data_IF_528120055120
#
_entry.id   IF_528120055120
#
_cell.length_a   1.000
_cell.length_b   1.000
_cell.length_c   1.000
_cell.angle_alpha   90.00
_cell.angle_beta   90.00
_cell.angle_gamma   90.00
#
_symmetry.space_group_name_H-M   'P 1'
#
loop_
_entity.id
_entity.type
_entity.pdbx_description
1 polymer ?
#
# COMPACT_ATOMS: atom_id res chain seq x y z
N UNK A 1 20.11 17.57 -5.09
CA UNK A 1 18.75 16.66 -5.16
C UNK A 1 17.97 17.18 -5.63
N UNK A 2 17.37 16.59 -6.83
CA UNK A 2 15.70 16.95 -7.59
C UNK A 2 14.83 16.89 -6.81
N UNK A 3 13.94 18.22 -7.02
CA UNK A 3 12.75 18.06 -6.82
C UNK A 3 11.48 16.74 -7.57
N UNK A 4 10.89 16.81 -6.51
CA UNK A 4 9.55 15.35 -7.27
C UNK A 4 8.38 15.84 -6.51
N UNK A 5 7.55 15.73 -7.76
CA UNK A 5 5.93 15.93 -8.16
C UNK A 5 5.52 15.00 -8.56
N UNK A 6 4.31 14.90 -7.94
CA UNK A 6 3.05 13.69 -8.40
C UNK A 6 2.44 14.68 -9.70
N UNK A 7 2.32 14.11 -10.37
CA UNK A 7 1.54 14.55 -11.91
C UNK A 7 0.70 13.67 -11.83
N UNK A 8 0.09 12.64 -11.69
CA UNK A 8 -0.70 11.89 -11.95
C UNK A 8 -0.94 11.00 -10.88
N UNK A 9 -2.51 10.63 -10.81
CA UNK A 9 -2.95 9.90 -9.79
C UNK A 9 -4.41 9.23 -10.21
N UNK A 10 -4.55 7.84 -10.09
CA UNK A 10 -5.61 6.91 -10.15
C UNK A 10 -5.67 5.87 -9.12
N UNK A 11 -7.04 5.12 -8.83
CA UNK A 11 -7.40 5.23 -8.09
C UNK A 11 -8.86 3.98 -8.59
N UNK A 12 -8.89 3.10 -7.96
CA UNK A 12 -10.02 1.82 -8.08
C UNK A 12 -11.04 2.08 -6.77
N UNK A 13 -12.09 1.87 -7.27
CA UNK A 13 -13.30 1.85 -6.45
C UNK A 13 -12.48 0.82 -4.88
N UNK A 14 -12.55 0.89 -3.90
CA UNK A 14 -12.69 0.57 -3.03
C UNK A 14 -13.72 -1.28 -2.22
N UNK A 15 -13.53 -1.89 -2.82
CA UNK A 15 -15.24 -2.76 -2.73
C UNK A 15 -14.58 -4.10 -2.02
N UNK A 16 -16.22 -5.03 -1.39
CA UNK A 16 -15.32 -5.95 -0.82
C UNK A 16 -15.14 -7.27 -1.32
N UNK A 17 -14.18 -8.12 -0.86
CA UNK A 17 -13.74 -8.94 -1.84
C UNK A 17 -14.92 -9.80 -2.40
N UNK A 18 -14.83 -10.86 -3.51
CA UNK A 18 -15.72 -11.21 -4.62
C UNK A 18 -17.10 -10.23 -4.93
N UNK A 19 -16.98 -8.74 -4.69
CA UNK A 19 -18.37 -8.45 -5.63
C UNK A 19 -17.93 -7.86 -7.08
N UNK A 20 -17.14 -8.28 -7.44
CA UNK A 20 -16.76 -8.26 -8.73
C UNK A 20 -16.30 -9.84 -9.57
N UNK A 21 -16.82 -10.21 -10.14
CA UNK A 21 -16.69 -11.75 -10.50
C UNK A 21 -15.35 -11.49 -11.76
N UNK A 22 -14.61 -12.39 -11.22
CA UNK A 22 -13.57 -12.48 -12.21
C UNK A 22 -12.37 -11.03 -12.01
N UNK A 23 -12.88 -10.00 -11.37
CA UNK A 23 -12.17 -8.68 -11.06
C UNK A 23 -10.40 -9.70 -9.90
N UNK A 24 -9.55 -9.02 -10.69
CA UNK A 24 -8.16 -9.59 -9.92
C UNK A 24 -7.21 -8.69 -10.53
N UNK A 25 -6.30 -8.81 -9.39
CA UNK A 25 -5.03 -7.38 -9.40
C UNK A 25 -4.48 -7.00 -10.63
N UNK A 26 -4.44 -7.73 -11.67
CA UNK A 26 -4.02 -7.18 -12.84
C UNK A 26 -5.44 -6.37 -13.30
N UNK A 27 -6.68 -6.35 -13.57
CA UNK A 27 -7.41 -5.41 -13.59
C UNK A 27 -7.61 -4.12 -13.00
N UNK A 28 -7.00 -4.72 -11.49
CA UNK A 28 -6.66 -2.87 -10.55
C UNK A 28 -5.65 -2.27 -11.24
N UNK A 29 -4.59 -3.06 -10.95
CA UNK A 29 -3.51 -2.06 -11.91
C UNK A 29 -3.59 -1.52 -12.93
N UNK A 30 -4.56 -2.09 -14.37
CA UNK A 30 -5.31 -1.54 -15.48
C UNK A 30 -6.05 -0.35 -15.30
N UNK A 31 -6.79 -0.49 -14.13
CA UNK A 31 -7.60 0.71 -13.83
C UNK A 31 -7.17 1.77 -13.21
N UNK A 32 -6.37 1.33 -12.24
CA UNK A 32 -5.80 2.93 -11.41
C UNK A 32 -4.37 3.58 -12.51
N UNK A 33 -3.72 2.45 -12.83
CA UNK A 33 -2.57 2.66 -13.65
C UNK A 33 -3.28 3.95 -15.22
N UNK A 34 -4.12 3.43 -15.54
CA UNK A 34 -3.96 3.90 -16.86
C UNK A 34 -5.17 5.29 -16.24
N UNK A 35 -6.12 5.38 -15.52
CA UNK A 35 -6.53 7.20 -14.70
C UNK A 35 -4.69 7.27 -14.20
N UNK A 36 -4.04 7.29 -13.80
CA UNK A 36 -2.81 7.52 -13.14
C UNK A 36 -2.25 8.17 -14.72
N UNK A 37 -1.86 7.77 -15.57
CA UNK A 37 -1.55 8.13 -17.07
C UNK A 37 -2.06 9.07 -17.56
N UNK A 38 -3.72 8.79 -17.71
CA UNK A 38 -4.54 10.12 -18.40
C UNK A 38 -4.72 10.97 -17.08
N UNK A 39 -4.82 11.20 -15.95
CA UNK A 39 -4.24 12.33 -14.90
C UNK A 39 -3.12 13.36 -15.32
N UNK A 40 -1.83 12.58 -15.44
CA UNK A 40 -0.84 12.87 -15.60
C UNK A 40 -0.55 13.42 -17.29
N UNK A 41 -1.16 13.35 -18.12
CA UNK A 41 -1.10 13.13 -19.57
C UNK A 41 0.34 12.85 -20.22
N UNK A 42 0.99 11.97 -19.39
CA UNK A 42 2.19 11.15 -19.89
C UNK A 42 1.89 9.44 -20.11
N UNK A 43 2.27 8.86 -21.54
CA UNK A 43 2.30 7.89 -21.84
C UNK A 43 2.61 7.03 -20.91
N UNK A 44 2.96 5.50 -21.06
CA UNK A 44 3.48 4.31 -20.32
C UNK A 44 4.91 4.35 -20.90
N UNK A 45 4.79 4.27 -22.23
CA UNK A 45 6.14 4.71 -22.80
C UNK A 45 7.24 5.81 -22.12
N UNK A 46 6.95 6.79 -21.48
CA UNK A 46 7.74 7.50 -20.52
C UNK A 46 8.15 7.71 -19.51
N UNK A 47 7.68 6.09 -19.44
CA UNK A 47 7.99 5.73 -17.55
C UNK A 47 9.23 4.84 -17.72
N UNK A 48 9.73 5.21 -16.81
CA UNK A 48 11.52 4.47 -16.83
C UNK A 48 11.18 3.37 -15.04
N UNK A 49 11.30 3.58 -14.57
CA UNK A 49 10.86 2.68 -13.85
C UNK A 49 9.50 2.16 -13.13
N UNK A 50 9.11 1.05 -12.62
CA UNK A 50 8.42 0.67 -11.86
C UNK A 50 8.39 0.12 -10.47
N UNK A 51 7.40 0.98 -9.26
CA UNK A 51 7.81 0.20 -8.28
C UNK A 51 6.05 -0.42 -8.06
N UNK A 52 6.22 -1.25 -7.47
CA UNK A 52 4.48 -2.28 -7.36
C UNK A 52 4.80 -3.06 -6.17
N UNK A 53 4.02 -2.10 -5.01
CA UNK A 53 3.73 -3.01 -3.98
C UNK A 53 2.77 -3.72 -3.61
N UNK A 54 2.68 -5.23 -2.95
CA UNK A 54 1.55 -6.09 -2.74
C UNK A 54 2.12 -6.92 -1.47
N UNK A 55 0.82 -7.55 -0.83
CA UNK A 55 1.28 -8.52 0.29
C UNK A 55 0.82 -9.61 0.10
N UNK A 56 -0.08 -9.83 -0.41
CA UNK A 56 -0.78 -11.07 -1.02
C UNK A 56 -0.60 -11.27 -3.07
N UNK A 57 0.52 -12.20 -2.92
CA UNK A 57 0.38 -12.28 -4.19
C UNK A 57 2.04 -13.46 -4.34
N UNK A 58 1.78 -13.73 -5.94
CA UNK A 58 3.22 -14.46 -6.09
C UNK A 58 4.34 -13.85 -6.66
N UNK A 59 5.27 -14.77 -6.44
CA UNK A 59 6.65 -13.77 -6.74
C UNK A 59 6.41 -13.13 -8.56
N UNK A 60 6.53 -11.65 -8.69
CA UNK A 60 6.43 -11.13 -9.92
C UNK A 60 5.13 -10.77 -10.30
N UNK A 61 4.29 -10.83 -9.38
CA UNK A 61 2.99 -10.26 -9.66
C UNK A 61 2.79 -8.57 -9.92
N UNK A 62 3.93 -8.02 -9.46
CA UNK A 62 4.25 -6.25 -9.87
C UNK A 62 4.54 -6.46 -11.82
N UNK A 63 5.45 -6.96 -12.50
CA UNK A 63 5.22 -7.38 -13.63
C UNK A 63 4.28 -7.59 -14.32
N UNK A 64 3.36 -8.97 -14.12
CA UNK A 64 2.29 -9.30 -14.20
C UNK A 64 1.29 -7.91 -14.58
N UNK A 65 0.74 -7.04 -13.21
CA UNK A 65 0.34 -6.07 -12.97
C UNK A 65 0.44 -5.08 -13.91
N UNK A 66 2.23 -4.50 -14.01
CA UNK A 66 2.40 -3.66 -15.13
C UNK A 66 2.16 -3.98 -16.15
N UNK A 67 2.18 -5.22 -17.04
CA UNK A 67 2.10 -5.55 -17.93
C UNK A 67 0.86 -5.26 -18.68
N UNK A 68 0.09 -4.86 -18.00
CA UNK A 68 -1.58 -4.92 -17.83
C UNK A 68 -1.37 -2.87 -19.08
N UNK A 69 -0.52 -2.19 -18.25
CA UNK A 69 0.18 -1.29 -18.94
C UNK A 69 0.67 -1.10 -20.09
N UNK A 70 1.71 -2.32 -20.56
CA UNK A 70 2.17 -1.84 -21.51
C UNK A 70 3.25 -3.13 -21.06
N UNK A 71 4.54 -3.16 -22.36
CA UNK A 71 5.50 -4.69 -21.87
C UNK A 71 6.58 -3.38 -22.70
N UNK A 72 7.05 -2.11 -22.09
CA UNK A 72 8.15 -1.75 -22.48
C UNK A 72 9.41 -1.98 -22.28
N UNK A 73 9.67 -2.88 -21.16
CA UNK A 73 11.13 -3.13 -21.02
C UNK A 73 11.94 -2.74 -19.54
N UNK A 74 11.09 -1.55 -19.04
CA UNK A 74 11.62 -0.99 -17.64
C UNK A 74 11.60 -1.64 -16.58
N UNK A 75 12.38 -1.60 -15.71
CA UNK A 75 13.02 -1.71 -14.53
C UNK A 75 11.48 -2.05 -13.28
N UNK A 76 11.11 -3.53 -13.16
CA UNK A 76 10.27 -3.26 -11.71
C UNK A 76 10.28 -3.59 -10.83
N UNK A 77 10.35 -3.44 -9.47
CA UNK A 77 10.66 -3.59 -8.57
C UNK A 77 9.42 -3.91 -7.37
N UNK A 78 9.14 -5.05 -7.34
CA UNK A 78 8.33 -5.61 -6.09
C UNK A 78 8.35 -5.58 -4.87
N UNK A 79 7.46 -4.60 -4.16
CA UNK A 79 8.04 -4.05 -2.94
C UNK A 79 7.26 -4.94 -1.89
N UNK A 80 7.04 -5.68 -0.43
CA UNK A 80 6.35 -5.79 0.51
C UNK A 80 6.86 -5.23 2.32
N UNK A 81 6.12 -4.07 2.25
CA UNK A 81 6.29 -4.07 3.54
C UNK A 81 5.08 -4.40 4.42
N UNK A 82 4.38 -5.29 4.58
CA UNK A 82 3.25 -5.23 4.79
C UNK A 82 1.94 -4.04 4.40
N UNK A 83 0.75 -3.55 5.34
CA UNK A 83 0.17 -2.43 5.03
C UNK A 83 0.90 -1.23 4.88
N UNK A 84 1.77 -0.97 4.82
CA UNK A 84 2.57 0.36 3.84
C UNK A 84 3.44 -0.22 2.76
N UNK A 85 3.12 -1.05 2.36
CA UNK A 85 3.84 -1.44 1.05
C UNK A 85 3.66 -0.41 -0.10
N UNK A 86 2.73 0.08 -0.37
CA UNK A 86 2.36 1.44 -1.54
C UNK A 86 3.16 2.29 -1.17
N UNK A 87 3.16 3.02 0.60
CA UNK A 87 3.90 3.55 0.99
C UNK A 87 5.21 3.94 0.51
N UNK A 88 5.74 2.61 0.84
CA UNK A 88 7.16 2.10 0.14
C UNK A 88 6.93 2.22 -1.04
N UNK A 89 6.71 1.75 -1.63
CA UNK A 89 6.67 1.91 -3.15
C UNK A 89 6.95 3.22 -3.54
N UNK A 90 6.05 3.88 -2.99
CA UNK A 90 6.02 5.51 -3.80
C UNK A 90 7.24 6.48 -3.12
N UNK A 91 7.88 5.77 -1.88
CA UNK A 91 9.20 6.59 -1.38
C UNK A 91 10.41 5.80 -1.93
N UNK A 92 10.55 4.82 -2.50
CA UNK A 92 11.41 4.05 -3.39
C UNK A 92 11.34 4.76 -4.71
N UNK A 93 9.86 5.00 -5.62
CA UNK A 93 10.32 5.81 -6.64
C UNK A 93 10.52 7.66 -6.21
N UNK A 94 10.18 8.15 -5.08
CA UNK A 94 10.62 9.44 -5.62
C UNK A 94 12.26 9.58 -4.57
N UNK A 95 12.72 8.61 -4.29
CA UNK A 95 13.84 8.24 -4.01
C UNK A 95 15.32 8.61 -5.44
N UNK A 96 14.16 7.22 -6.68
CA UNK A 96 14.84 7.17 -7.70
C UNK A 96 15.19 8.53 -8.49
N UNK A 97 13.84 9.11 -8.45
CA UNK A 97 14.06 10.41 -9.11
C UNK A 97 14.71 11.48 -8.46
N UNK A 98 15.27 11.79 -7.00
CA UNK A 98 15.88 12.37 -6.38
C UNK A 98 17.10 11.90 -6.59
N UNK A 99 17.79 10.89 -6.94
CA UNK A 99 19.00 10.33 -7.16
C UNK A 99 19.29 10.37 -8.43
N UNK A 100 18.30 10.74 -9.62
CA UNK A 100 19.11 11.40 -10.82
C UNK A 100 18.74 9.78 -11.55
N UNK A 101 18.28 8.79 -10.93
CA UNK A 101 18.05 7.36 -11.55
C UNK A 101 17.21 7.70 -12.27
N UNK A 102 16.31 8.09 -12.42
CA UNK A 102 14.91 8.29 -13.62
C UNK A 102 14.52 9.25 -13.56
N UNK A 103 13.84 10.10 -14.47
CA UNK A 103 12.63 11.12 -14.56
C UNK A 103 11.23 11.23 -14.62
N UNK A 104 11.09 9.94 -14.42
CA UNK A 104 9.52 9.90 -14.71
C UNK A 104 9.44 8.15 -14.15
N UNK A 105 8.49 8.07 -13.23
CA UNK A 105 8.71 6.76 -12.23
C UNK A 105 6.78 6.30 -11.99
N UNK A 106 6.77 5.26 -12.11
CA UNK A 106 5.03 4.88 -11.86
C UNK A 106 5.52 4.02 -10.39
N UNK A 107 4.98 4.39 -9.40
CA UNK A 107 4.50 3.86 -7.99
C UNK A 107 2.62 3.22 -8.27
N UNK A 108 2.83 1.55 -7.83
CA UNK A 108 1.30 1.19 -8.10
C UNK A 108 1.57 0.25 -6.69
N UNK A 109 0.49 0.18 -6.22
CA UNK A 109 -0.53 -0.38 -5.90
C UNK A 109 -0.85 -1.50 -5.58
N UNK A 110 -1.42 -2.34 -5.37
CA UNK A 110 -2.34 -3.54 -5.47
C UNK A 110 -2.53 -4.58 -4.24
N UNK A 111 -4.14 -4.93 -3.62
CA UNK A 111 -4.39 -5.71 -2.88
C UNK A 111 -5.39 -6.66 -3.01
N UNK A 112 -5.13 -8.08 -3.33
CA UNK A 112 -6.61 -9.01 -3.78
C UNK A 112 -6.60 -9.53 -1.91
N UNK A 113 -7.75 -8.57 -1.38
CA UNK A 113 -8.32 -9.28 -0.65
C UNK A 113 -9.08 -10.36 -0.43
N UNK A 114 -8.85 -11.47 0.41
CA UNK A 114 -10.10 -13.03 0.66
C UNK A 114 -10.22 -12.68 2.35
N UNK A 115 -10.85 -13.45 2.44
CA UNK A 115 -11.80 -13.89 3.22
C UNK A 115 -10.41 -15.02 4.32
N UNK A 116 -9.84 -14.48 5.17
CA UNK A 116 -8.37 -14.39 5.88
C UNK A 116 -7.47 -13.91 6.08
N UNK A 117 -7.39 -13.03 4.63
CA UNK A 117 -6.27 -12.29 4.38
C UNK A 117 -5.56 -11.10 5.81
N UNK A 118 -6.54 -10.82 6.59
CA UNK A 118 -5.62 -9.96 8.10
C UNK A 118 -5.39 -11.01 9.00
N UNK A 119 -5.86 -11.86 8.99
CA UNK A 119 -5.56 -12.99 10.10
C UNK A 119 -4.59 -14.38 9.75
N UNK A 120 -4.38 -14.27 8.56
CA UNK A 120 -3.74 -15.82 7.93
C UNK A 120 -1.79 -14.97 8.09
N UNK A 121 -0.91 -15.85 8.47
CA UNK A 121 0.44 -16.35 8.42
C UNK A 121 0.56 -17.64 7.38
N UNK A 122 1.60 -17.71 6.47
CA UNK A 122 2.09 -19.37 5.94
C UNK A 122 1.80 -20.27 7.08
N UNK A 123 1.29 -21.29 7.23
CA UNK A 123 1.33 -22.40 8.81
C UNK A 123 3.01 -22.81 9.17
N UNK A 124 3.47 -22.61 7.99
CA UNK A 124 5.13 -23.71 7.72
C UNK A 124 6.00 -22.73 8.27
N UNK A 125 6.15 -21.66 8.80
CA UNK A 125 6.78 -20.60 9.32
C UNK A 125 6.30 -19.74 10.08
N UNK A 126 7.09 -19.25 10.94
CA UNK A 126 7.50 -18.10 12.00
C UNK A 126 6.44 -17.06 11.07
N UNK A 127 5.47 -16.32 11.92
CA UNK A 127 5.10 -14.97 11.93
C UNK A 127 6.03 -13.66 12.03
N UNK A 128 6.20 -13.00 10.91
CA UNK A 128 6.46 -11.68 11.23
C UNK A 128 6.40 -10.73 11.99
N UNK A 129 5.22 -11.13 12.40
CA UNK A 129 4.62 -10.09 13.72
C UNK A 129 4.78 -10.85 15.07
N UNK A 130 4.44 -11.83 15.22
CA UNK A 130 5.07 -13.19 16.48
C UNK A 130 5.77 -12.17 17.43
N UNK A 131 6.99 -11.25 17.46
CA UNK A 131 7.09 -10.84 18.79
C UNK A 131 6.28 -9.30 18.94
N UNK A 132 5.96 -9.04 18.13
CA UNK A 132 4.83 -8.12 18.45
C UNK A 132 3.35 -8.29 19.11
N UNK A 133 2.68 -9.58 18.52
CA UNK A 133 1.72 -9.75 19.17
C UNK A 133 2.24 -10.02 21.10
N UNK A 134 3.00 -11.26 20.81
CA UNK A 134 3.68 -11.22 22.39
C UNK A 134 3.74 -10.45 23.09
N UNK A 135 4.60 -9.01 22.63
CA UNK A 135 4.39 -7.80 23.62
C UNK A 135 3.17 -7.58 23.58
N UNK A 136 2.89 -7.26 22.88
CA UNK A 136 1.43 -6.71 23.06
C UNK A 136 0.16 -7.32 24.23
N UNK A 137 0.42 -8.77 23.63
CA UNK A 137 -0.57 -9.54 24.61
C UNK A 137 -0.31 -9.66 26.22
N UNK A 138 1.12 -9.28 26.71
CA UNK A 138 1.52 -8.71 27.81
C UNK A 138 0.51 -7.73 28.64
N UNK A 139 0.29 -6.74 27.77
CA UNK A 139 -0.78 -5.54 28.10
C UNK A 139 -1.54 -5.45 28.04
N UNK A 140 -2.35 -6.04 26.97
CA UNK A 140 -3.97 -6.61 26.07
C UNK A 140 -4.01 -7.61 26.08
N UNK A 141 -4.88 -8.64 26.44
CA UNK A 141 -5.19 -9.96 25.81
C UNK A 141 -5.61 -10.01 24.43
N UNK A 142 -4.92 -10.79 23.60
CA UNK A 142 -5.34 -10.78 22.27
C UNK A 142 -6.93 -11.36 21.77
N UNK A 143 -7.16 -10.13 20.84
CA UNK A 143 -8.23 -9.89 20.59
C UNK A 143 -8.40 -10.26 18.66
N UNK A 144 -9.32 -10.82 18.16
CA UNK A 144 -10.01 -11.22 17.13
C UNK A 144 -10.84 -9.97 16.76
N UNK A 145 -10.98 -9.54 15.24
CA UNK A 145 -9.34 -9.24 14.06
C UNK A 145 -8.22 -8.80 14.32
N UNK A 146 -7.06 -9.23 14.29
CA UNK A 146 -5.81 -9.12 15.13
C UNK A 146 -5.20 -8.11 14.64
N UNK A 147 -5.07 -7.49 13.29
CA UNK A 147 -4.78 -6.11 12.80
C UNK A 147 -5.77 -5.05 13.83
N UNK A 148 -7.06 -4.67 14.02
CA UNK A 148 -7.54 -4.01 14.82
C UNK A 148 -7.22 -3.64 15.78
N UNK A 149 -6.85 -4.88 16.87
CA UNK A 149 -6.00 -5.34 18.09
C UNK A 149 -4.76 -4.33 17.98
N UNK A 150 -4.31 -5.32 17.33
CA UNK A 150 -2.64 -4.09 17.24
C UNK A 150 -2.48 -3.08 16.80
N UNK A 151 -3.56 -1.77 16.39
CA UNK A 151 -3.64 -0.71 16.52
C UNK A 151 -4.58 0.17 17.58
N UNK A 152 -5.66 -0.86 18.15
CA UNK A 152 -6.67 -0.42 19.24
C UNK A 152 -5.62 -0.34 20.55
N UNK A 153 -5.24 -1.61 20.84
CA UNK A 153 -4.84 -1.80 22.03
C UNK A 153 -3.64 -0.31 22.82
N UNK A 154 -2.47 -0.10 21.79
CA UNK A 154 -1.82 0.79 22.29
C UNK A 154 -2.64 2.86 21.88
N UNK A 155 -3.61 2.29 21.41
CA UNK A 155 -4.17 3.59 21.73
C UNK A 155 -5.05 4.26 22.61
N UNK A 156 -5.75 2.74 23.62
CA UNK A 156 -6.01 2.85 24.58
C UNK A 156 -5.49 2.83 25.78
N UNK A 157 -4.08 1.99 25.94
CA UNK A 157 -3.30 2.94 26.46
C UNK A 157 -2.77 4.20 26.87
N UNK A 158 -2.43 4.65 25.68
CA UNK A 158 -2.14 5.80 25.38
C UNK A 158 -3.26 7.02 25.94
N UNK A 159 -4.51 6.71 25.37
CA UNK A 159 -6.02 7.31 26.34
C UNK A 159 -5.67 7.45 27.71
N UNK A 160 -5.62 6.03 28.08
CA UNK A 160 -5.46 5.77 29.88
C UNK A 160 -4.24 7.05 29.91
N UNK A 161 -2.82 6.92 29.50
CA UNK A 161 -1.83 7.48 30.69
C UNK A 161 -1.95 9.00 30.69
N UNK A 162 -2.55 9.07 29.37
CA UNK A 162 -2.35 10.72 29.16
C UNK A 162 -3.69 11.50 29.70
N UNK A 163 -4.71 11.29 29.98
CA UNK A 163 -6.16 11.08 30.81
C UNK A 163 -6.88 11.89 29.57
N UNK A 164 -6.12 11.50 28.11
CA UNK A 164 -7.06 11.77 26.70
C UNK A 164 -8.78 11.40 27.10
N UNK A 165 -9.83 12.55 26.28
CA UNK A 165 -11.21 11.22 26.50
C UNK A 165 -10.96 10.24 25.41
N UNK A 166 -11.80 9.70 25.80
CA UNK A 166 -11.60 8.16 25.10
C UNK A 166 -12.08 8.32 23.54
N UNK A 167 -12.93 9.78 23.52
CA UNK A 167 -13.28 9.81 21.97
C UNK A 167 -11.66 10.56 20.84
N UNK A 168 -10.56 10.79 21.16
CA UNK A 168 -9.58 11.30 20.21
C UNK A 168 -9.01 9.85 19.74
N UNK A 169 -9.79 9.52 18.92
CA UNK A 169 -9.54 8.48 17.59
C UNK A 169 -8.08 9.35 17.19
N UNK A 170 -6.88 8.89 16.38
CA UNK A 170 -6.48 9.98 15.95
C UNK A 170 -7.22 10.22 14.41
N UNK A 171 -8.02 11.31 14.28
CA UNK A 171 -8.54 12.15 13.26
C UNK A 171 -7.66 11.37 12.17
N UNK A 172 -7.76 11.08 11.05
CA UNK A 172 -7.18 10.74 9.81
C UNK A 172 -7.11 12.42 9.28
N UNK A 173 -6.02 12.92 9.09
CA UNK A 173 -5.13 14.21 9.10
C UNK A 173 -5.99 14.67 7.97
N UNK A 174 -7.45 15.57 8.45
CA UNK A 174 -8.40 15.74 7.22
C UNK A 174 -7.53 16.64 5.92
N UNK A 175 -7.01 16.74 4.98
CA UNK A 175 -6.31 17.03 3.75
C UNK A 175 -7.18 18.70 4.02
N UNK A 176 -6.37 19.39 4.68
CA UNK A 176 -6.43 20.79 4.47
C UNK A 176 -6.69 21.36 2.95
N UNK A 177 -7.15 21.54 1.74
CA UNK A 177 -6.86 22.02 0.34
C UNK A 177 -7.13 23.59 0.92
N UNK A 178 -5.72 24.39 0.89
CA UNK A 178 -5.27 25.15 1.00
C UNK A 178 -5.47 25.92 -0.56
N UNK A 179 -6.72 26.09 -1.22
CA UNK A 179 -6.71 27.66 -2.28
C UNK A 179 -6.22 28.45 -1.87
N UNK A 180 -4.93 28.82 -2.05
CA UNK A 180 -4.19 30.04 -3.52
C UNK A 180 -2.93 30.08 -4.08
#
# INVERSE_FOLDING_TARGET
MKRVFVVGVGMTKFEKPGRREGWDYPDMARESGTKALEDAGVDYAEIEQGYVGYCSGDSTSGQRALYELGMTGIPIVNVNNNCSTGSTALYLAAQAIRGGLADCVLALGFEKMQPGSLGGGAEDRESPMKRHILALNEIDAMQFPVAPWMFGAPAASTCESTAAPPNTSPRSATRTTSTR
#
